data_IF_010505369658
#
_entry.id   IF_010505369658
#
_cell.length_a   1.000
_cell.length_b   1.000
_cell.length_c   1.000
_cell.angle_alpha   90.00
_cell.angle_beta   90.00
_cell.angle_gamma   90.00
#
_symmetry.space_group_name_H-M   'P 1'
#
loop_
_entity.id
_entity.type
_entity.pdbx_description
1 polymer ?
#
# COMPACT_ATOMS: atom_id res chain seq x y z
N UNK A 1 -4.73 -43.76 -20.00
CA UNK A 1 -4.37 -42.43 -21.30
C UNK A 1 -3.56 -41.95 -20.33
N UNK A 2 -2.13 -42.32 -20.20
CA UNK A 2 -1.10 -41.99 -19.21
C UNK A 2 -1.25 -40.60 -19.97
N UNK A 3 -1.55 -39.44 -19.13
CA UNK A 3 -0.68 -38.15 -19.10
C UNK A 3 0.47 -38.05 -19.08
N UNK A 4 1.35 -37.81 -19.80
CA UNK A 4 2.80 -37.68 -19.91
C UNK A 4 3.16 -36.42 -18.45
N UNK A 5 3.84 -36.80 -17.64
CA UNK A 5 4.14 -35.71 -16.74
C UNK A 5 5.02 -34.51 -17.55
N UNK A 6 5.94 -35.13 -18.23
CA UNK A 6 7.52 -34.92 -18.53
C UNK A 6 7.04 -34.21 -19.92
N UNK A 7 6.24 -34.18 -20.66
CA UNK A 7 5.53 -32.68 -21.73
C UNK A 7 5.01 -32.03 -21.20
N UNK A 8 3.97 -32.11 -19.75
CA UNK A 8 3.45 -30.85 -19.21
C UNK A 8 4.57 -30.21 -18.52
N UNK A 9 5.60 -30.41 -18.21
CA UNK A 9 6.84 -30.23 -17.79
C UNK A 9 7.45 -29.01 -18.95
N UNK A 10 7.61 -29.62 -20.02
CA UNK A 10 8.50 -28.28 -21.43
C UNK A 10 7.10 -28.05 -21.35
N UNK A 11 6.67 -28.25 -21.49
CA UNK A 11 5.21 -27.20 -22.10
C UNK A 11 4.85 -25.61 -20.70
N UNK A 12 5.15 -26.10 -19.79
CA UNK A 12 5.53 -24.76 -18.31
C UNK A 12 6.87 -24.19 -19.06
N UNK A 13 7.87 -24.69 -19.03
CA UNK A 13 9.16 -24.24 -19.41
C UNK A 13 8.90 -22.70 -20.64
N UNK A 14 7.93 -22.79 -21.73
CA UNK A 14 8.18 -21.90 -22.78
C UNK A 14 6.94 -21.22 -22.55
N UNK A 15 6.30 -21.60 -21.12
CA UNK A 15 5.15 -20.05 -21.30
C UNK A 15 5.25 -19.61 -19.94
N UNK A 16 6.45 -20.08 -19.06
CA UNK A 16 6.80 -19.01 -17.45
C UNK A 16 8.39 -19.24 -17.29
N UNK A 17 8.48 -18.11 -16.96
CA UNK A 17 10.11 -18.04 -17.01
C UNK A 17 10.31 -16.93 -15.79
N UNK A 18 11.40 -17.30 -14.69
CA UNK A 18 11.58 -16.44 -13.78
C UNK A 18 12.56 -15.63 -13.90
N UNK A 19 12.86 -14.55 -13.52
CA UNK A 19 13.85 -13.54 -13.88
C UNK A 19 14.20 -13.15 -13.03
N UNK A 20 15.85 -12.67 -12.68
CA UNK A 20 16.59 -12.89 -11.06
C UNK A 20 17.74 -12.11 -11.04
N UNK A 21 17.84 -11.76 -12.77
CA UNK A 21 19.02 -10.82 -12.73
C UNK A 21 18.54 -9.13 -13.07
N UNK A 22 19.24 -8.59 -12.70
CA UNK A 22 18.92 -7.24 -12.80
C UNK A 22 19.11 -7.41 -14.63
N UNK A 23 20.08 -7.41 -15.17
CA UNK A 23 20.33 -7.50 -16.67
C UNK A 23 19.29 -8.06 -17.95
N UNK A 24 18.36 -9.16 -17.25
CA UNK A 24 17.06 -9.74 -17.27
C UNK A 24 15.66 -8.98 -17.36
N UNK A 25 16.01 -8.57 -15.96
CA UNK A 25 14.77 -7.06 -15.73
C UNK A 25 14.75 -5.77 -16.91
N UNK A 26 16.07 -5.59 -16.84
CA UNK A 26 15.86 -4.45 -18.24
C UNK A 26 15.41 -5.04 -19.63
N UNK A 27 15.88 -5.96 -20.22
CA UNK A 27 14.72 -6.96 -20.79
C UNK A 27 13.37 -6.94 -20.87
N UNK A 28 12.89 -6.85 -19.96
CA UNK A 28 11.36 -6.38 -19.74
C UNK A 28 10.86 -4.93 -19.58
N UNK A 29 11.72 -4.86 -19.94
CA UNK A 29 11.53 -2.56 -19.75
C UNK A 29 10.22 -2.22 -20.73
N UNK A 30 10.52 -3.13 -21.56
CA UNK A 30 9.53 -2.06 -23.27
C UNK A 30 7.99 -2.48 -22.55
N UNK A 31 8.07 -3.72 -22.19
CA UNK A 31 6.44 -4.52 -21.58
C UNK A 31 6.02 -3.96 -20.76
N UNK A 32 7.38 -3.99 -19.32
CA UNK A 32 6.60 -3.10 -18.25
C UNK A 32 6.12 -1.93 -18.21
N UNK A 33 6.26 -0.88 -18.72
CA UNK A 33 6.29 0.37 -19.27
C UNK A 33 4.94 0.14 -20.02
N UNK A 34 4.70 -0.41 -20.64
CA UNK A 34 3.31 -0.89 -21.67
C UNK A 34 2.26 -0.86 -20.68
N UNK A 35 2.23 -1.93 -19.63
CA UNK A 35 1.55 -2.19 -18.45
C UNK A 35 1.28 -1.93 -16.94
N UNK A 36 2.04 -0.96 -16.87
CA UNK A 36 2.32 -0.19 -15.45
C UNK A 36 1.08 0.36 -15.21
N UNK A 37 0.53 0.09 -14.58
CA UNK A 37 -0.69 0.94 -14.24
C UNK A 37 -0.44 2.09 -12.69
N UNK A 38 -0.38 1.05 -11.87
CA UNK A 38 0.36 1.09 -10.37
C UNK A 38 1.42 2.06 -10.63
N UNK A 39 1.50 3.06 -10.00
CA UNK A 39 2.66 4.00 -9.78
C UNK A 39 3.78 2.88 -8.78
N UNK A 40 3.69 2.14 -7.68
CA UNK A 40 4.75 1.26 -7.03
C UNK A 40 5.01 0.34 -8.30
N UNK A 41 4.11 -0.03 -9.05
CA UNK A 41 4.80 -1.05 -10.27
C UNK A 41 5.27 -0.30 -10.72
N UNK A 42 5.85 1.11 -11.07
CA UNK A 42 6.34 1.81 -12.27
C UNK A 42 8.04 1.38 -12.37
N UNK A 43 8.67 1.08 -13.36
CA UNK A 43 9.83 0.29 -14.12
C UNK A 43 11.18 0.93 -13.05
N UNK A 44 10.98 2.27 -13.14
CA UNK A 44 12.05 3.32 -12.56
C UNK A 44 12.26 3.01 -11.04
N UNK A 45 10.73 2.93 -10.75
CA UNK A 45 10.27 3.47 -9.16
C UNK A 45 10.88 1.54 -8.38
N UNK A 46 10.44 0.95 -9.12
CA UNK A 46 10.55 -0.79 -9.20
C UNK A 46 12.23 -0.94 -8.53
N UNK A 47 12.72 -0.50 -9.64
CA UNK A 47 14.40 -0.60 -9.68
C UNK A 47 15.19 0.51 -8.60
N UNK A 48 14.43 1.54 -8.56
CA UNK A 48 14.60 2.39 -7.15
C UNK A 48 14.86 1.67 -5.99
N UNK A 49 13.39 1.00 -5.63
CA UNK A 49 13.20 0.34 -4.46
C UNK A 49 14.24 -0.82 -4.33
N UNK A 50 14.62 -1.73 -5.04
CA UNK A 50 15.57 -2.92 -5.26
C UNK A 50 16.84 -2.23 -5.32
N UNK A 51 17.51 -0.94 -5.05
CA UNK A 51 18.53 -0.45 -5.12
C UNK A 51 18.85 -0.14 -3.96
N UNK A 52 17.95 0.59 -3.05
CA UNK A 52 17.37 1.57 -1.97
C UNK A 52 17.32 0.91 -0.78
N UNK A 53 17.01 -0.10 -1.14
CA UNK A 53 16.58 -1.34 0.28
C UNK A 53 17.42 -2.23 0.64
N UNK A 54 17.97 -1.88 1.66
CA UNK A 54 18.93 -3.11 2.11
C UNK A 54 18.72 -4.57 2.82
N UNK A 55 17.76 -4.98 3.00
CA UNK A 55 17.02 -6.35 2.92
C UNK A 55 16.59 -7.19 1.57
N UNK A 56 16.98 -5.63 0.41
CA UNK A 56 16.66 -6.79 -0.79
C UNK A 56 17.80 -7.24 -1.08
N UNK A 57 17.45 -8.83 -1.60
CA UNK A 57 19.10 -9.08 -2.21
C UNK A 57 19.14 -9.38 -3.85
N UNK A 58 17.81 -9.35 -4.43
CA UNK A 58 17.73 -9.71 -6.01
C UNK A 58 15.96 -9.38 -6.51
N UNK A 59 16.38 -8.95 -7.78
CA UNK A 59 14.81 -8.92 -8.50
C UNK A 59 13.99 -10.95 -8.57
N UNK A 60 12.84 -10.52 -8.39
CA UNK A 60 11.92 -11.95 -8.63
C UNK A 60 11.05 -11.94 -9.31
N UNK A 61 10.97 -11.76 -10.88
CA UNK A 61 10.12 -11.06 -11.28
C UNK A 61 9.41 -12.86 -12.50
N UNK A 62 8.18 -12.77 -12.24
CA UNK A 62 7.60 -13.94 -13.12
C UNK A 62 6.82 -13.79 -14.19
N UNK A 63 7.53 -13.94 -15.50
CA UNK A 63 6.51 -13.46 -16.83
C UNK A 63 6.12 -14.66 -17.22
N UNK A 64 4.62 -14.36 -18.01
CA UNK A 64 3.92 -15.42 -18.41
C UNK A 64 4.13 -14.81 -19.91
N UNK A 65 4.37 -16.11 -21.17
CA UNK A 65 4.95 -15.95 -22.28
C UNK A 65 3.89 -16.48 -23.53
N UNK A 66 3.47 -15.84 -24.35
CA UNK A 66 2.50 -16.79 -25.07
C UNK A 66 3.01 -16.03 -26.68
N UNK A 67 3.62 -17.22 -27.84
CA UNK A 67 4.27 -17.07 -29.33
C UNK A 67 5.45 -16.21 -28.66
N UNK A 68 6.35 -16.57 -27.51
CA UNK A 68 7.58 -15.90 -27.68
C UNK A 68 7.59 -14.53 -26.79
N UNK A 69 6.43 -14.28 -26.48
CA UNK A 69 5.96 -12.55 -25.99
C UNK A 69 5.68 -12.55 -24.92
N UNK A 70 6.28 -11.99 -23.92
CA UNK A 70 5.48 -11.40 -22.66
C UNK A 70 4.24 -11.19 -22.64
N UNK A 71 3.03 -11.40 -21.91
CA UNK A 71 1.49 -10.73 -22.16
C UNK A 71 1.47 -10.46 -20.67
N UNK A 72 2.00 -11.14 -19.63
CA UNK A 72 1.55 -10.65 -18.59
C UNK A 72 2.90 -10.67 -17.58
N UNK A 73 2.89 -10.30 -16.49
CA UNK A 73 4.14 -10.83 -15.02
C UNK A 73 3.58 -10.40 -13.64
N UNK A 74 4.37 -10.83 -12.67
CA UNK A 74 3.97 -10.54 -11.41
C UNK A 74 5.63 -10.25 -11.18
N UNK A 75 5.28 -8.82 -10.82
CA UNK A 75 6.90 -8.37 -10.48
C UNK A 75 7.21 -8.51 -8.72
N UNK A 76 8.11 -9.14 -8.21
CA UNK A 76 8.62 -9.13 -6.87
C UNK A 76 10.18 -9.28 -6.95
N UNK A 77 10.44 -9.37 -6.07
CA UNK A 77 11.74 -9.20 -5.41
C UNK A 77 12.58 -10.76 -3.96
N UNK A 78 13.42 -11.16 -3.81
CA UNK A 78 13.30 -11.72 -2.67
C UNK A 78 14.48 -10.42 -1.74
N UNK A 79 13.99 -10.90 -0.35
CA UNK A 79 14.20 -10.36 0.41
C UNK A 79 14.40 -10.43 2.03
N UNK A 80 15.09 -10.09 2.80
CA UNK A 80 15.23 -10.52 4.38
C UNK A 80 14.16 -9.64 4.91
N UNK A 81 13.11 -10.39 5.48
CA UNK A 81 11.89 -10.00 5.71
C UNK A 81 11.76 -9.98 7.45
N UNK A 82 11.44 -9.07 8.20
CA UNK A 82 11.22 -9.90 9.77
C UNK A 82 9.69 -9.60 9.34
N UNK A 83 8.95 -11.03 10.19
CA UNK A 83 7.86 -11.44 10.44
C UNK A 83 7.45 -11.69 12.25
N UNK A 84 6.71 -10.53 12.33
CA UNK A 84 6.12 -10.44 13.95
C UNK A 84 4.88 -10.96 14.65
N UNK A 85 5.26 -12.12 15.44
CA UNK A 85 4.37 -12.77 16.56
C UNK A 85 3.64 -11.90 17.35
N UNK A 86 2.67 -11.22 17.34
CA UNK A 86 2.19 -10.49 18.08
C UNK A 86 0.99 -10.76 18.81
N UNK A 87 0.63 -10.80 19.67
CA UNK A 87 -0.21 -11.25 21.21
C UNK A 87 -0.83 -9.68 21.59
N UNK A 88 -2.10 -9.36 20.20
CA UNK A 88 -2.78 -8.65 20.47
C UNK A 88 -1.97 -7.02 19.93
N UNK A 89 -1.47 -6.04 21.16
CA UNK A 89 -0.31 -4.79 20.86
C UNK A 89 1.18 -5.51 20.94
N UNK A 90 1.64 -6.82 21.93
CA UNK A 90 2.53 -6.88 22.44
C UNK A 90 3.15 -8.02 21.20
N UNK A 91 4.57 -7.73 21.12
CA UNK A 91 5.53 -8.34 19.86
C UNK A 91 5.86 -9.35 20.90
N UNK A 92 5.57 -10.83 20.47
CA UNK A 92 6.24 -11.96 21.30
C UNK A 92 7.49 -12.31 20.91
N UNK A 93 7.72 -12.13 19.37
CA UNK A 93 9.05 -12.71 18.43
C UNK A 93 8.82 -11.76 16.86
N UNK A 94 10.58 -11.41 17.07
CA UNK A 94 10.19 -11.25 15.47
C UNK A 94 11.54 -12.22 14.97
N UNK A 95 10.73 -13.14 14.04
CA UNK A 95 11.40 -13.94 13.02
C UNK A 95 12.55 -13.31 12.02
N UNK A 96 13.24 -13.70 11.25
CA UNK A 96 14.20 -13.42 10.03
C UNK A 96 13.66 -14.36 8.98
N UNK A 97 13.00 -13.94 8.16
CA UNK A 97 12.87 -15.39 6.84
C UNK A 97 13.13 -14.42 5.25
N UNK A 98 13.91 -15.65 4.68
CA UNK A 98 14.17 -15.16 3.28
C UNK A 98 12.84 -15.33 2.26
N UNK A 99 12.28 -14.30 2.32
CA UNK A 99 11.24 -13.85 1.69
C UNK A 99 10.69 -13.82 0.33
N UNK A 100 10.43 -14.01 -0.72
CA UNK A 100 9.72 -13.84 -1.92
C UNK A 100 8.70 -13.06 -1.61
N UNK A 101 8.59 -11.22 -1.73
CA UNK A 101 7.50 -10.45 -1.72
C UNK A 101 6.84 -10.13 -3.09
N UNK A 102 5.92 -10.26 -3.42
CA UNK A 102 5.43 -10.00 -4.87
C UNK A 102 4.64 -8.45 -4.42
N UNK A 103 5.00 -7.38 -5.08
CA UNK A 103 4.66 -5.77 -4.23
C UNK A 103 3.23 -5.96 -4.73
N UNK A 104 2.57 -4.75 -4.19
CA UNK A 104 1.29 -3.63 -4.34
C UNK A 104 1.54 -3.49 -5.85
N UNK A 105 0.17 -3.90 -6.61
CA UNK A 105 0.25 -3.35 -7.61
C UNK A 105 1.30 -4.08 -9.25
N UNK A 106 1.82 -4.83 -8.79
CA UNK A 106 2.79 -5.60 -9.30
C UNK A 106 2.75 -6.70 -10.58
N UNK A 107 0.92 -7.01 -10.56
CA UNK A 107 0.38 -7.45 -11.64
C UNK A 107 0.54 -6.65 -12.67
N UNK A 108 1.66 -6.70 -13.62
CA UNK A 108 1.50 -6.26 -14.80
C UNK A 108 0.98 -7.29 -15.97
N UNK A 109 -0.15 -6.62 -17.02
CA UNK A 109 -0.41 -6.98 -18.12
C UNK A 109 -2.05 -8.11 -17.74
N UNK A 110 -2.19 -8.83 -18.18
CA UNK A 110 -3.58 -9.89 -18.08
C UNK A 110 -3.29 -11.00 -17.27
N UNK A 111 -3.44 -11.14 -16.15
CA UNK A 111 -3.31 -12.73 -15.52
C UNK A 111 -4.87 -12.67 -14.73
N UNK A 112 -6.01 -12.25 -15.45
CA UNK A 112 -6.99 -12.65 -15.33
C UNK A 112 -7.75 -14.43 -15.20
N UNK A 113 -6.85 -15.13 -16.51
CA UNK A 113 -7.36 -16.48 -16.65
C UNK A 113 -6.79 -17.30 -15.32
N UNK A 114 -7.33 -18.02 -15.32
CA UNK A 114 -7.26 -19.13 -13.64
C UNK A 114 -6.34 -19.75 -14.32
N UNK A 115 -6.01 -20.41 -15.95
CA UNK A 115 -4.67 -21.04 -16.46
C UNK A 115 -3.42 -20.47 -15.88
N UNK A 116 -3.52 -18.82 -16.28
CA UNK A 116 -2.10 -18.08 -16.06
C UNK A 116 -2.25 -17.68 -14.30
N UNK A 117 -3.24 -17.41 -13.43
CA UNK A 117 -3.17 -17.19 -12.33
C UNK A 117 -2.17 -18.59 -11.52
N UNK A 118 -2.33 -19.75 -12.02
CA UNK A 118 -2.40 -21.05 -12.01
C UNK A 118 -0.78 -21.30 -11.82
N UNK A 119 -0.39 -21.12 -13.26
CA UNK A 119 1.25 -20.83 -13.75
C UNK A 119 1.94 -20.29 -12.98
N UNK A 120 1.46 -19.11 -12.36
CA UNK A 120 2.39 -18.04 -11.75
C UNK A 120 2.55 -18.63 -9.97
N UNK A 121 1.60 -19.72 -9.45
CA UNK A 121 1.34 -20.05 -8.51
C UNK A 121 2.52 -21.17 -7.84
N UNK A 122 2.36 -22.39 -9.05
CA UNK A 122 3.05 -23.08 -9.50
C UNK A 122 4.50 -22.96 -9.67
N UNK A 123 4.48 -21.63 -10.35
CA UNK A 123 6.34 -20.79 -10.40
C UNK A 123 6.78 -20.79 -9.01
N UNK A 124 5.97 -19.97 -8.16
CA UNK A 124 6.26 -19.42 -6.70
C UNK A 124 6.64 -20.93 -6.04
N UNK A 125 5.40 -22.51 -5.78
CA UNK A 125 5.66 -23.09 -5.07
C UNK A 125 7.17 -23.60 -5.44
N UNK A 126 7.41 -23.82 -6.40
CA UNK A 126 9.10 -24.33 -7.33
C UNK A 126 9.98 -23.73 -6.47
N UNK A 127 9.93 -22.14 -6.57
CA UNK A 127 11.02 -21.56 -5.84
C UNK A 127 11.09 -21.76 -4.18
N UNK A 128 9.94 -21.84 -4.15
CA UNK A 128 10.17 -22.02 -2.76
C UNK A 128 9.86 -23.73 -2.27
N UNK A 129 10.26 -24.74 -2.93
CA UNK A 129 10.76 -26.29 -2.80
C UNK A 129 12.19 -26.27 -3.43
N UNK A 130 12.54 -25.26 -4.28
CA UNK A 130 13.91 -25.20 -4.32
C UNK A 130 14.82 -24.36 -3.29
N UNK A 131 13.95 -24.27 -2.38
CA UNK A 131 14.88 -23.42 -1.08
C UNK A 131 15.41 -22.03 -1.29
N UNK A 132 14.77 -21.21 -2.53
CA UNK A 132 15.11 -19.90 -2.74
C UNK A 132 14.71 -19.23 -1.44
N UNK A 133 13.81 -18.94 -1.08
CA UNK A 133 12.64 -18.35 0.12
C UNK A 133 12.11 -19.73 1.49
N UNK A 134 12.27 -18.68 2.02
CA UNK A 134 11.03 -19.09 3.46
C UNK A 134 9.80 -18.96 3.46
N UNK A 135 9.44 -18.01 2.84
CA UNK A 135 8.08 -17.30 2.28
C UNK A 135 7.56 -16.69 0.90
N UNK A 136 7.02 -17.21 0.83
CA UNK A 136 6.37 -16.13 -0.23
C UNK A 136 5.10 -15.09 -0.14
N UNK A 137 5.61 -13.81 -0.18
CA UNK A 137 4.29 -12.71 0.22
C UNK A 137 3.45 -12.11 -1.26
N UNK A 138 2.51 -12.63 -1.31
CA UNK A 138 1.97 -11.50 -2.35
C UNK A 138 0.91 -10.75 -1.43
N UNK A 139 1.17 -9.46 -1.97
CA UNK A 139 1.05 -8.17 -1.03
C UNK A 139 -0.90 -7.39 -2.02
N UNK A 140 -1.50 -7.72 -1.04
CA UNK A 140 -2.73 -6.96 -0.91
C UNK A 140 -3.85 -7.55 -2.45
N UNK A 141 -3.73 -8.84 -2.82
CA UNK A 141 -4.63 -8.78 -3.72
C UNK A 141 -5.82 -8.81 -3.85
N UNK A 142 -6.72 -8.23 -4.67
CA UNK A 142 -8.18 -8.66 -4.82
C UNK A 142 -8.71 -9.63 -4.16
N UNK A 143 -9.60 -9.85 -3.48
CA UNK A 143 -10.08 -11.10 -2.87
C UNK A 143 -10.92 -12.06 -4.00
N UNK A 144 -11.69 -11.26 -5.16
CA UNK A 144 -12.38 -11.99 -6.00
C UNK A 144 -11.50 -12.40 -7.67
N UNK A 145 -10.05 -11.80 -7.22
CA UNK A 145 -8.57 -12.32 -8.53
C UNK A 145 -8.57 -13.63 -8.62
N UNK A 146 -8.76 -14.17 -9.39
CA UNK A 146 -8.03 -15.22 -10.10
C UNK A 146 -6.50 -15.53 -9.43
N UNK A 147 -5.64 -14.72 -8.98
CA UNK A 147 -4.47 -14.96 -8.72
C UNK A 147 -4.83 -15.27 -7.18
N UNK A 148 -5.49 -14.05 -6.62
CA UNK A 148 -5.54 -14.56 -5.31
C UNK A 148 -6.69 -16.21 -4.76
N UNK A 149 -7.75 -16.71 -5.45
CA UNK A 149 -8.07 -17.56 -5.41
C UNK A 149 -7.02 -18.90 -5.44
N UNK A 150 -6.00 -19.05 -6.51
CA UNK A 150 -5.00 -19.92 -6.70
C UNK A 150 -4.20 -19.70 -5.48
N UNK A 151 -3.99 -18.36 -5.26
CA UNK A 151 -2.86 -18.88 -4.28
C UNK A 151 -3.35 -19.26 -2.48
N UNK A 152 -4.80 -18.96 -2.39
CA UNK A 152 -5.35 -19.62 -1.09
C UNK A 152 -5.73 -21.39 -1.50
N UNK A 153 -5.73 -21.46 -2.50
CA UNK A 153 -6.50 -23.17 -2.97
C UNK A 153 -5.27 -23.74 -3.25
N UNK A 154 -4.18 -23.83 -4.17
CA UNK A 154 -3.22 -25.04 -4.51
C UNK A 154 -1.95 -24.98 -3.59
N UNK A 155 -1.39 -24.05 -2.88
CA UNK A 155 -0.50 -24.89 -1.60
C UNK A 155 -1.52 -25.53 -0.80
N UNK A 156 -1.00 -26.44 -0.13
CA UNK A 156 -1.38 -27.33 1.03
C UNK A 156 -2.00 -26.11 2.11
N UNK A 157 -3.10 -26.26 2.77
CA UNK A 157 -3.83 -25.29 3.85
C UNK A 157 -2.65 -25.17 4.30
N UNK A 158 -2.07 -26.10 5.99
CA UNK A 158 -1.07 -26.18 6.34
C UNK A 158 0.18 -25.05 5.91
N UNK A 159 0.44 -24.31 4.56
CA UNK A 159 1.55 -23.66 4.33
C UNK A 159 0.93 -22.30 4.31
N UNK A 160 -0.41 -21.88 3.96
CA UNK A 160 -1.06 -21.13 3.89
C UNK A 160 -1.43 -20.20 4.98
N UNK A 161 -0.83 -18.86 5.32
CA UNK A 161 -1.66 -17.94 6.14
C UNK A 161 -2.86 -18.15 6.33
N UNK A 162 -3.21 -18.58 7.81
CA UNK A 162 -5.08 -19.12 8.30
C UNK A 162 -5.99 -17.69 8.52
N UNK A 163 -5.08 -16.17 8.97
CA UNK A 163 -5.68 -15.23 9.44
C UNK A 163 -5.11 -14.17 8.68
N UNK A 164 -5.09 -13.90 7.01
CA UNK A 164 -5.69 -12.79 6.45
C UNK A 164 -5.95 -11.79 7.47
N UNK A 165 -5.36 -10.77 7.56
CA UNK A 165 -6.09 -9.43 7.56
C UNK A 165 -6.84 -8.79 6.43
N UNK A 166 -8.15 -8.75 5.68
CA UNK A 166 -8.92 -8.35 4.94
C UNK A 166 -8.54 -6.91 5.12
N UNK A 167 -8.19 -6.00 4.50
CA UNK A 167 -8.34 -4.52 4.37
C UNK A 167 -9.82 -4.00 3.15
N UNK A 168 -10.06 -2.98 3.60
CA UNK A 168 -10.72 -2.56 2.08
C UNK A 168 -9.40 -1.28 1.49
N UNK A 169 -9.79 -1.09 -0.11
CA UNK A 169 -9.44 -0.48 -0.45
C UNK A 169 -10.41 0.59 -1.44
N UNK A 170 -9.94 2.04 -0.62
CA UNK A 170 -11.12 3.19 -1.31
C UNK A 170 -10.17 3.86 -2.59
N UNK A 171 -11.27 4.31 -3.31
CA UNK A 171 -10.96 5.00 -4.21
C UNK A 171 -12.17 6.16 -4.59
N UNK A 172 -11.45 7.39 -5.52
CA UNK A 172 -12.57 8.14 -5.92
C UNK A 172 -12.39 8.64 -7.59
N UNK A 173 -13.55 8.23 -7.81
CA UNK A 173 -13.30 8.69 -9.39
C UNK A 173 -13.95 10.60 -9.34
N UNK A 174 -13.25 11.16 -10.03
CA UNK A 174 -13.34 12.61 -9.61
C UNK A 174 -14.40 13.03 -11.17
N UNK A 175 -15.27 13.96 -10.94
CA UNK A 175 -16.58 14.16 -11.65
C UNK A 175 -15.44 15.17 -13.00
N UNK A 176 -16.15 14.77 -14.32
CA UNK A 176 -15.19 15.81 -15.27
C UNK A 176 -16.32 17.23 -15.05
N UNK A 177 -15.54 18.22 -15.22
CA UNK A 177 -16.00 19.28 -15.27
C UNK A 177 -17.34 20.17 -14.46
N UNK A 178 -17.12 19.50 -13.40
CA UNK A 178 -17.88 19.42 -12.10
C UNK A 178 -17.48 19.64 -10.77
N UNK A 179 -17.59 20.30 -10.26
CA UNK A 179 -17.22 20.85 -8.58
C UNK A 179 -17.48 19.61 -7.73
N UNK A 180 -16.03 19.26 -7.32
CA UNK A 180 -15.96 18.30 -6.09
C UNK A 180 -17.09 18.13 -5.06
N UNK A 181 -17.42 19.53 -4.68
CA UNK A 181 -18.20 19.97 -3.67
C UNK A 181 -19.44 19.19 -3.74
N UNK A 182 -20.12 19.59 -5.48
CA UNK A 182 -21.23 19.15 -5.99
C UNK A 182 -21.59 17.74 -5.66
N UNK A 183 -20.74 16.93 -5.78
CA UNK A 183 -20.39 15.66 -5.66
C UNK A 183 -20.65 14.96 -4.54
N UNK A 184 -20.17 15.34 -3.21
CA UNK A 184 -20.75 15.17 -1.70
C UNK A 184 -21.59 15.40 -1.52
N UNK A 185 -22.27 14.69 -0.38
CA UNK A 185 -23.66 14.81 -0.08
C UNK A 185 -23.95 15.84 0.97
N UNK A 186 -24.93 16.07 1.11
CA UNK A 186 -25.57 17.56 1.54
C UNK A 186 -25.18 17.79 3.09
N UNK A 187 -24.91 16.50 3.79
CA UNK A 187 -24.29 16.68 5.04
C UNK A 187 -22.35 17.20 5.32
N UNK A 188 -21.85 16.26 4.00
CA UNK A 188 -20.78 16.81 3.92
C UNK A 188 -19.97 18.10 3.28
N UNK A 189 -20.98 18.68 2.41
CA UNK A 189 -21.38 20.19 2.15
C UNK A 189 -21.41 20.60 2.94
N UNK A 190 -22.31 20.63 4.14
CA UNK A 190 -22.61 21.53 4.99
C UNK A 190 -21.30 21.23 6.06
N UNK A 191 -20.64 20.41 6.43
CA UNK A 191 -19.48 20.52 7.39
C UNK A 191 -18.19 20.76 6.76
N UNK A 192 -18.03 20.84 5.20
CA UNK A 192 -16.74 22.14 4.42
C UNK A 192 -17.12 23.25 4.66
N UNK A 193 -18.57 23.13 4.57
CA UNK A 193 -18.61 25.07 4.39
C UNK A 193 -18.41 25.75 5.94
N UNK A 194 -18.88 24.95 7.23
CA UNK A 194 -18.81 25.11 8.75
C UNK A 194 -17.06 25.13 9.16
N UNK A 195 -16.12 24.27 8.38
CA UNK A 195 -15.17 24.04 8.36
C UNK A 195 -14.06 25.74 8.10
N UNK A 196 -14.58 25.60 6.41
CA UNK A 196 -13.96 27.23 5.95
C UNK A 196 -14.37 28.60 6.73
N UNK A 197 -15.76 27.71 7.15
CA UNK A 197 -16.41 29.36 8.11
C UNK A 197 -15.16 29.78 9.09
N UNK A 198 -15.15 28.67 10.07
CA UNK A 198 -14.62 28.42 11.03
C UNK A 198 -13.00 28.96 11.19
N UNK A 199 -12.17 28.53 10.13
CA UNK A 199 -11.28 29.30 9.59
C UNK A 199 -10.97 30.44 9.50
N UNK A 200 -11.87 30.94 8.17
CA UNK A 200 -12.05 32.25 8.52
C UNK A 200 -12.49 33.17 8.70
N UNK A 201 -13.00 32.92 10.54
CA UNK A 201 -13.55 33.70 11.51
C UNK A 201 -12.23 33.48 12.35
N UNK A 202 -11.64 32.72 12.48
CA UNK A 202 -10.52 32.56 13.45
C UNK A 202 -8.81 33.05 13.01
N UNK A 203 -8.94 33.00 11.70
CA UNK A 203 -7.51 33.50 11.14
C UNK A 203 -7.27 34.27 10.04
N UNK A 204 -8.66 34.34 9.12
CA UNK A 204 -8.71 35.87 8.29
C UNK A 204 -8.03 35.06 6.52
N UNK A 205 -7.05 35.93 6.50
CA UNK A 205 -6.27 36.03 5.60
C UNK A 205 -4.76 35.38 5.56
N UNK A 206 -4.56 34.27 6.94
CA UNK A 206 -3.56 34.02 7.48
C UNK A 206 -3.77 32.50 7.16
N UNK A 207 -4.61 32.30 6.57
CA UNK A 207 -4.95 30.51 5.92
C UNK A 207 -3.90 29.92 4.66
N UNK A 208 -3.89 29.15 4.71
CA UNK A 208 -2.83 29.16 3.27
C UNK A 208 -2.37 27.48 3.04
N UNK A 209 -2.90 27.42 1.92
CA UNK A 209 -2.85 26.39 0.98
C UNK A 209 -1.03 26.12 0.23
N UNK A 210 -0.34 25.68 0.49
CA UNK A 210 0.37 25.31 -0.28
C UNK A 210 1.14 24.30 -0.85
N UNK A 211 1.50 24.50 -2.38
CA UNK A 211 1.65 23.21 -3.34
C UNK A 211 3.18 23.00 -3.82
N UNK A 212 3.61 21.55 -3.52
CA UNK A 212 5.07 21.45 -3.87
C UNK A 212 5.12 19.93 -4.57
N UNK A 213 6.05 20.67 -5.68
CA UNK A 213 6.03 19.67 -6.59
C UNK A 213 7.44 19.44 -7.67
N UNK A 214 8.24 19.89 -6.80
CA UNK A 214 9.49 20.04 -7.69
C UNK A 214 10.73 19.83 -6.26
N UNK A 215 11.97 19.65 -6.96
CA UNK A 215 13.09 19.14 -5.82
C UNK A 215 13.63 20.19 -5.26
N UNK A 216 13.47 21.49 -5.72
CA UNK A 216 14.04 22.73 -4.42
C UNK A 216 13.58 22.80 -3.61
N UNK A 217 12.32 22.31 -3.10
CA UNK A 217 11.06 22.26 -2.49
C UNK A 217 11.34 21.64 -1.10
N UNK A 218 11.68 20.62 -1.82
CA UNK A 218 12.04 18.93 -0.78
C UNK A 218 12.56 19.17 0.56
N UNK A 219 13.22 20.13 0.82
CA UNK A 219 14.02 20.51 2.43
C UNK A 219 12.67 20.87 3.08
N UNK A 220 12.12 22.12 2.40
CA UNK A 220 10.99 22.60 3.45
C UNK A 220 9.93 21.38 3.19
N UNK A 221 9.25 21.16 2.69
CA UNK A 221 8.36 20.26 2.34
C UNK A 221 8.34 18.88 3.63
N UNK A 222 9.46 18.26 3.62
CA UNK A 222 9.95 17.47 4.45
C UNK A 222 10.23 17.61 6.10
N UNK A 223 10.55 19.14 6.02
CA UNK A 223 10.80 19.61 7.46
C UNK A 223 9.69 19.96 8.32
N UNK A 224 8.63 20.89 7.45
CA UNK A 224 7.41 20.87 8.06
C UNK A 224 6.31 19.78 7.97
N UNK A 225 6.36 18.92 6.93
CA UNK A 225 5.77 17.54 7.56
C UNK A 225 6.47 16.93 8.37
N UNK A 226 7.70 17.06 8.84
CA UNK A 226 8.10 15.99 9.91
C UNK A 226 7.86 16.71 11.14
N UNK A 227 7.83 18.38 11.04
CA UNK A 227 7.11 19.23 12.61
C UNK A 227 5.58 18.48 12.57
N UNK A 228 4.80 18.29 11.89
CA UNK A 228 3.46 18.20 12.00
C UNK A 228 3.30 16.20 12.24
N UNK A 229 3.70 15.73 11.64
CA UNK A 229 4.14 14.27 12.09
C UNK A 229 4.22 13.81 13.09
N UNK A 230 5.58 14.72 13.88
CA UNK A 230 6.63 14.38 15.04
C UNK A 230 4.92 14.50 16.09
N UNK A 231 4.17 15.53 16.09
CA UNK A 231 2.98 15.85 17.12
C UNK A 231 1.72 14.26 17.01
N UNK A 232 1.69 14.09 16.07
CA UNK A 232 1.05 12.71 15.66
C UNK A 232 0.98 11.87 16.58
N UNK A 233 -0.21 11.18 16.64
CA UNK A 233 -0.16 9.97 17.03
C UNK A 233 0.12 8.45 15.96
N UNK A 234 0.08 8.72 15.24
CA UNK A 234 0.74 7.70 13.76
C UNK A 234 2.16 7.65 14.49
N UNK A 235 2.98 8.44 14.68
CA UNK A 235 4.58 8.75 15.26
C UNK A 235 4.39 7.26 16.20
N UNK A 236 3.82 7.26 17.42
CA UNK A 236 3.67 6.60 18.65
C UNK A 236 3.07 5.23 17.88
N UNK A 237 2.76 5.27 16.57
CA UNK A 237 2.40 3.70 16.37
C UNK A 237 3.29 3.06 15.26
N UNK A 238 4.41 4.17 14.97
CA UNK A 238 5.75 3.57 14.32
C UNK A 238 5.13 3.50 12.35
N UNK A 239 4.14 4.26 12.15
CA UNK A 239 3.35 4.40 11.24
C UNK A 239 3.30 5.90 10.88
N UNK A 240 2.72 6.56 9.43
CA UNK A 240 3.00 7.82 9.14
C UNK A 240 4.43 8.30 8.51
N UNK A 241 4.13 9.65 7.87
CA UNK A 241 5.38 10.08 7.36
C UNK A 241 6.51 9.61 8.29
N UNK A 242 8.27 9.64 7.59
CA UNK A 242 8.76 10.53 8.65
C UNK A 242 10.16 10.86 7.93
N UNK A 243 10.80 11.42 8.31
CA UNK A 243 11.62 12.21 6.83
C UNK A 243 12.84 11.73 7.74
N UNK A 244 13.06 10.38 6.57
CA UNK A 244 14.00 9.62 7.00
C UNK A 244 14.90 9.99 5.48
N UNK A 245 16.30 9.30 5.28
CA UNK A 245 16.97 9.34 4.04
C UNK A 245 16.33 8.77 3.05
N UNK A 246 15.86 7.69 3.53
CA UNK A 246 14.60 6.72 2.18
C UNK A 246 13.75 8.03 1.61
N UNK A 247 13.71 8.05 2.95
CA UNK A 247 11.71 9.20 2.39
C UNK A 247 12.29 10.28 1.57
N UNK A 248 13.53 10.96 1.62
CA UNK A 248 13.67 11.78 0.68
C UNK A 248 14.10 11.35 -0.38
N UNK A 249 15.18 10.16 -0.62
CA UNK A 249 15.35 9.68 -2.02
C UNK A 249 14.30 9.76 -2.57
N UNK A 250 13.04 8.71 -2.04
CA UNK A 250 11.89 8.48 -3.14
C UNK A 250 11.29 9.56 -2.89
N UNK A 251 11.05 11.19 -2.28
CA UNK A 251 10.40 11.78 -2.53
C UNK A 251 11.13 13.07 -3.90
N UNK A 252 12.97 12.61 -3.77
CA UNK A 252 13.26 13.25 -4.98
C UNK A 252 13.03 12.41 -6.27
N UNK A 253 12.65 11.52 -6.36
CA UNK A 253 12.64 10.82 -7.48
C UNK A 253 11.11 10.70 -7.70
N UNK A 254 10.11 10.83 -6.75
CA UNK A 254 8.75 11.42 -7.17
C UNK A 254 8.88 13.05 -8.35
N UNK A 255 10.03 13.84 -7.56
CA UNK A 255 9.63 14.93 -8.00
C UNK A 255 10.59 15.03 -9.31
N UNK A 256 11.39 14.72 -9.24
CA UNK A 256 12.11 14.57 -10.99
C UNK A 256 11.34 14.22 -12.00
N UNK A 257 10.78 13.08 -11.48
CA UNK A 257 9.49 12.34 -12.59
C UNK A 257 8.15 13.21 -12.52
N UNK A 258 7.93 14.48 -11.98
CA UNK A 258 7.11 15.57 -11.91
C UNK A 258 5.86 14.69 -11.46
N UNK A 259 5.86 13.32 -10.70
CA UNK A 259 5.08 12.60 -10.03
C UNK A 259 4.39 13.18 -9.02
N UNK A 260 5.51 14.08 -7.79
CA UNK A 260 5.29 14.55 -6.49
C UNK A 260 3.98 16.02 -6.58
N UNK A 261 2.84 15.77 -5.48
CA UNK A 261 2.03 16.38 -5.63
C UNK A 261 1.69 16.68 -3.52
N UNK A 262 2.41 17.17 -3.24
CA UNK A 262 2.43 17.43 -1.84
C UNK A 262 1.77 19.23 -1.54
N UNK A 263 1.17 19.00 -0.54
CA UNK A 263 0.42 20.10 0.17
C UNK A 263 0.16 20.47 1.70
N UNK A 264 0.80 21.61 2.11
CA UNK A 264 0.84 21.73 3.57
C UNK A 264 -0.35 23.04 3.74
N UNK A 265 -1.21 22.67 4.55
CA UNK A 265 -1.95 23.81 4.94
C UNK A 265 -0.92 25.00 6.48
N UNK A 266 -0.97 25.83 6.26
CA UNK A 266 -0.44 27.14 7.30
C UNK A 266 -1.60 27.45 7.61
N UNK A 267 -1.78 27.71 8.60
CA UNK A 267 -2.33 28.90 10.00
C UNK A 267 -1.81 29.64 10.97
N UNK A 268 -1.73 30.88 10.58
CA UNK A 268 -1.07 32.27 10.72
C UNK A 268 0.60 31.35 10.89
N UNK A 269 0.88 31.57 9.63
CA UNK A 269 2.20 30.62 8.92
C UNK A 269 3.14 30.00 10.03
N UNK A 270 1.85 29.10 10.16
CA UNK A 270 2.76 27.84 11.31
C UNK A 270 1.66 26.81 10.42
N UNK A 271 3.22 25.60 9.95
CA UNK A 271 2.45 24.44 8.91
C UNK A 271 1.18 23.71 9.96
N UNK A 272 0.18 23.18 9.77
CA UNK A 272 -0.90 22.35 10.55
C UNK A 272 -1.41 20.98 10.22
N UNK A 273 -1.27 21.32 9.09
CA UNK A 273 -1.34 19.33 8.19
C UNK A 273 -0.90 19.48 6.94
N UNK A 274 -0.74 18.43 6.30
CA UNK A 274 -0.15 18.51 5.34
C UNK A 274 -0.71 16.62 4.60
N UNK A 275 -0.92 17.17 3.22
CA UNK A 275 -1.16 15.67 2.45
C UNK A 275 -0.05 15.24 0.99
N UNK A 276 0.64 14.33 1.28
CA UNK A 276 1.84 13.84 0.57
C UNK A 276 1.23 13.04 -0.44
N UNK A 277 1.20 13.09 -1.83
CA UNK A 277 0.49 12.78 -3.01
C UNK A 277 1.39 11.92 -4.10
N UNK A 278 1.14 11.66 -5.17
CA UNK A 278 1.90 11.10 -6.04
C UNK A 278 0.94 11.23 -7.01
N UNK A 279 1.33 11.53 -8.64
CA UNK A 279 0.11 11.89 -9.42
C UNK A 279 1.09 10.64 -10.54
N UNK A 280 0.54 9.78 -11.08
CA UNK A 280 0.89 8.62 -11.98
C UNK A 280 -0.43 8.34 -12.51
N UNK A 281 -0.26 8.34 -14.11
CA UNK A 281 -1.21 7.59 -14.86
C UNK A 281 -2.88 8.24 -14.82
N UNK A 282 -3.17 9.65 -14.31
CA UNK A 282 -4.60 9.33 -14.59
C UNK A 282 -4.54 9.31 -12.82
N UNK A 283 -3.83 8.76 -11.95
CA UNK A 283 -4.40 8.87 -10.23
C UNK A 283 -3.33 9.36 -9.79
N UNK A 284 -3.64 10.07 -8.57
CA UNK A 284 -3.24 10.69 -7.74
C UNK A 284 -3.40 9.96 -6.52
N UNK A 285 -2.04 9.16 -5.90
CA UNK A 285 -2.46 8.49 -4.74
C UNK A 285 -2.06 9.09 -3.47
N UNK A 286 -2.87 9.22 -2.90
CA UNK A 286 -2.72 9.28 -1.18
C UNK A 286 -1.65 8.89 -0.39
N UNK A 287 -0.37 8.91 -0.14
CA UNK A 287 0.42 8.44 0.54
C UNK A 287 0.65 8.88 1.68
N UNK A 288 0.47 9.85 2.11
CA UNK A 288 0.95 10.36 3.87
C UNK A 288 -0.18 11.80 4.05
N UNK A 289 -0.80 11.43 5.15
CA UNK A 289 -1.50 12.69 5.70
C UNK A 289 -1.18 12.81 6.73
N UNK A 290 -1.49 13.93 7.44
CA UNK A 290 -1.27 14.49 9.17
C UNK A 290 -1.60 15.59 9.35
N UNK A 291 -1.97 15.79 10.29
CA UNK A 291 -2.25 17.38 10.73
C UNK A 291 -1.67 17.40 12.57
N UNK A 292 -1.59 18.72 12.98
CA UNK A 292 -1.42 19.10 14.23
C UNK A 292 -2.32 19.13 15.28
N UNK A 293 -2.57 17.99 16.53
CA UNK A 293 -3.32 17.82 17.23
C UNK A 293 -4.12 19.27 18.10
N UNK A 294 -3.45 20.25 18.27
CA UNK A 294 -3.47 21.25 18.81
C UNK A 294 -4.60 22.04 17.84
N UNK A 295 -4.84 22.01 16.48
CA UNK A 295 -5.96 22.60 15.80
C UNK A 295 -7.06 21.54 14.79
N UNK A 296 -6.96 20.29 16.22
CA UNK A 296 -7.99 19.33 15.80
C UNK A 296 -9.20 19.70 15.78
N UNK A 297 -9.42 21.19 16.69
CA UNK A 297 -10.87 21.26 16.49
C UNK A 297 -12.01 22.39 15.23
N UNK A 298 -10.58 21.97 14.17
CA UNK A 298 -10.79 22.64 12.79
C UNK A 298 -10.93 22.19 11.85
N UNK A 299 -10.32 20.75 11.96
CA UNK A 299 -10.61 19.71 11.17
C UNK A 299 -9.82 20.15 10.11
N UNK A 300 -8.30 20.27 10.39
CA UNK A 300 -7.52 20.46 9.50
C UNK A 300 -7.17 19.69 7.91
N UNK A 301 -6.76 18.51 7.99
CA UNK A 301 -6.97 17.26 7.72
C UNK A 301 -7.81 17.51 6.57
N UNK A 302 -9.32 16.79 7.10
CA UNK A 302 -10.49 17.71 5.78
C UNK A 302 -10.62 18.67 5.19
N UNK A 303 -10.19 19.43 5.69
CA UNK A 303 -10.08 20.67 4.78
C UNK A 303 -9.16 21.04 4.24
N UNK A 304 -7.85 20.41 4.60
CA UNK A 304 -6.83 20.52 3.31
C UNK A 304 -7.41 19.77 1.82
N UNK A 305 -7.75 18.17 2.35
CA UNK A 305 -8.11 17.51 1.24
C UNK A 305 -8.96 18.08 0.39
N UNK A 306 -10.31 18.39 0.96
CA UNK A 306 -11.14 18.25 0.26
C UNK A 306 -11.29 19.90 -0.81
N UNK A 307 -10.01 21.12 -0.11
CA UNK A 307 -10.03 22.16 -0.85
C UNK A 307 -8.94 21.78 -1.93
N UNK A 308 -7.91 20.91 -1.94
CA UNK A 308 -6.76 20.65 -2.89
C UNK A 308 -8.01 19.21 -4.00
N UNK A 309 -8.60 18.76 -3.32
CA UNK A 309 -9.34 17.79 -4.72
C UNK A 309 -10.11 19.06 -5.85
N UNK A 310 -10.65 19.65 -4.33
CA UNK A 310 -11.74 20.85 -5.70
C UNK A 310 -10.88 21.66 -6.24
N UNK A 311 -9.62 22.26 -6.22
CA UNK A 311 -8.70 23.25 -7.05
C UNK A 311 -8.48 21.91 -8.22
N UNK A 312 -7.93 20.63 -7.98
CA UNK A 312 -7.77 19.78 -9.03
C UNK A 312 -8.62 19.71 -9.74
N UNK A 313 -10.07 19.67 -9.65
CA UNK A 313 -11.41 19.42 -10.54
C UNK A 313 -11.49 21.03 -11.08
N UNK A 314 -11.25 21.64 -10.60
CA UNK A 314 -11.73 22.99 -11.32
C UNK A 314 -10.20 23.31 -12.38
N UNK A 315 -9.08 22.91 -11.95
CA UNK A 315 -7.65 22.90 -12.78
C UNK A 315 -7.95 21.89 -14.40
N UNK A 316 -8.78 20.98 -14.04
CA UNK A 316 -8.68 19.35 -15.07
C UNK A 316 -8.99 20.08 -16.36
N UNK A 317 -8.64 21.03 -16.84
CA UNK A 317 -9.07 21.54 -18.05
C UNK A 317 -7.37 20.80 -18.92
N UNK A 318 -6.22 20.48 -17.82
CA UNK A 318 -4.80 20.57 -18.49
C UNK A 318 -4.26 19.43 -17.52
N UNK A 319 -4.63 19.09 -16.77
CA UNK A 319 -3.71 18.16 -16.12
C UNK A 319 -5.17 17.20 -15.92
N UNK A 320 -5.40 15.90 -16.43
CA UNK A 320 -6.10 15.33 -16.06
C UNK A 320 -6.51 13.97 -14.97
N UNK A 321 -6.17 14.30 -13.59
CA UNK A 321 -6.83 13.33 -12.82
C UNK A 321 -7.82 12.68 -12.96
N UNK A 322 -8.07 11.82 -13.38
CA UNK A 322 -9.53 10.81 -13.41
C UNK A 322 -10.06 10.25 -11.99
N UNK A 323 -8.94 9.90 -11.62
CA UNK A 323 -9.04 9.30 -10.09
C UNK A 323 -8.26 9.70 -8.71
N UNK A 324 -8.54 9.64 -8.04
CA UNK A 324 -7.96 9.74 -6.23
C UNK A 324 -8.01 8.17 -5.97
N UNK A 325 -6.53 7.62 -5.25
CA UNK A 325 -6.64 5.96 -4.89
C UNK A 325 -6.12 6.57 -3.25
N UNK A 326 -7.32 6.52 -2.52
CA UNK A 326 -6.68 6.77 -0.60
C UNK A 326 -5.80 5.37 -0.38
N UNK A 327 -5.84 4.56 -1.39
CA UNK A 327 -5.24 3.41 -0.57
C UNK A 327 -5.66 2.49 0.44
N UNK A 328 -5.36 1.65 0.64
CA UNK A 328 -5.55 0.03 1.90
C UNK A 328 -6.19 0.89 3.25
N UNK A 329 -6.98 0.43 3.70
CA UNK A 329 -7.01 0.71 5.00
C UNK A 329 -8.71 1.75 5.45
N UNK A 330 -9.08 1.27 6.59
CA UNK A 330 -10.59 1.59 7.27
C UNK A 330 -10.65 2.76 8.09
N UNK A 331 -10.28 3.49 7.45
CA UNK A 331 -10.42 4.95 7.93
C UNK A 331 -11.62 6.12 7.89
N UNK A 332 -11.92 6.28 8.61
CA UNK A 332 -13.23 6.92 7.99
C UNK A 332 -13.37 8.04 7.39
N UNK A 333 -12.27 9.16 7.22
CA UNK A 333 -12.58 9.72 5.90
C UNK A 333 -12.31 9.21 4.41
N UNK A 334 -11.89 8.15 4.37
CA UNK A 334 -11.47 7.16 3.01
C UNK A 334 -13.12 6.86 2.82
N UNK A 335 -13.44 6.37 3.09
CA UNK A 335 -15.13 5.80 3.30
C UNK A 335 -15.94 6.92 2.75
N UNK A 336 -15.77 8.02 3.70
CA UNK A 336 -16.61 9.20 3.21
C UNK A 336 -16.34 10.34 2.35
N UNK A 337 -15.07 10.49 1.41
CA UNK A 337 -14.29 11.11 0.13
C UNK A 337 -14.51 9.74 -0.71
N UNK A 338 -14.39 8.26 -0.57
CA UNK A 338 -14.37 7.55 -1.30
C UNK A 338 -15.91 7.00 -2.67
N UNK A 339 -16.03 6.75 -3.87
CA UNK A 339 -17.36 6.40 -3.92
C UNK A 339 -16.97 5.08 -4.71
N UNK A 340 -15.65 4.34 -4.82
CA UNK A 340 -15.80 2.92 -5.26
C UNK A 340 -14.82 2.21 -3.97
N UNK A 341 -14.91 1.28 -3.50
CA UNK A 341 -14.08 0.55 -2.61
C UNK A 341 -14.17 -1.05 -3.04
N UNK A 342 -13.39 -1.79 -2.47
CA UNK A 342 -12.71 -3.13 -2.51
C UNK A 342 -12.33 -3.90 -1.63
N UNK A 343 -12.70 -5.08 -1.15
CA UNK A 343 -11.56 -6.19 -0.16
C UNK A 343 -10.46 -6.26 -1.12
N UNK A 344 -9.24 -6.48 -0.18
CA UNK A 344 -8.24 -6.91 -0.56
C UNK A 344 -7.28 -7.82 0.45
N UNK A 345 -6.54 -8.69 0.00
CA UNK A 345 -5.45 -9.11 1.54
C UNK A 345 -4.68 -9.67 0.91
N UNK A 346 -3.39 -9.36 1.55
CA UNK A 346 -2.20 -10.77 1.51
C UNK A 346 -2.04 -12.11 1.64
N UNK A 347 -1.71 -12.92 1.00
CA UNK A 347 -1.58 -14.16 1.03
C UNK A 347 0.31 -14.79 0.99
N UNK A 348 0.05 -15.20 2.73
CA UNK A 348 1.65 -15.94 2.48
C UNK A 348 1.92 -17.50 2.42
N UNK A 349 2.63 -17.52 1.29
CA UNK A 349 2.81 -19.14 1.53
C UNK A 349 4.07 -19.72 1.86
N UNK A 350 4.14 -20.40 2.57
CA UNK A 350 5.03 -21.05 3.26
C UNK A 350 6.15 -22.07 2.44
N UNK A 351 7.20 -22.12 2.49
CA UNK A 351 8.06 -23.42 2.23
C UNK A 351 7.74 -24.87 2.69
N UNK A 352 7.57 -25.98 2.04
CA UNK A 352 7.71 -26.98 2.62
C UNK A 352 8.88 -27.56 3.35
N UNK A 353 8.99 -27.11 3.94
CA UNK A 353 10.49 -27.52 5.39
C UNK A 353 9.24 -27.27 6.50
N UNK A 354 9.91 -28.37 7.78
CA UNK A 354 9.63 -28.47 9.07
C UNK A 354 9.65 -26.96 9.68
N UNK A 355 10.39 -26.29 9.34
CA UNK A 355 11.01 -24.66 9.86
C UNK A 355 10.04 -24.02 9.10
N UNK A 356 9.85 -23.28 7.92
CA UNK A 356 8.51 -22.64 7.34
C UNK A 356 6.99 -22.93 8.16
N UNK A 357 6.77 -24.27 7.43
CA UNK A 357 5.08 -24.51 8.39
C UNK A 357 5.14 -24.58 10.31
N UNK A 358 6.35 -24.97 10.87
CA UNK A 358 6.35 -24.42 12.24
C UNK A 358 6.02 -22.93 12.46
N UNK A 359 6.59 -22.05 12.01
CA UNK A 359 6.39 -20.43 11.92
C UNK A 359 4.82 -20.21 11.76
N UNK A 360 4.31 -20.90 10.67
CA UNK A 360 2.86 -20.04 9.93
C UNK A 360 2.23 -21.11 11.31
N UNK A 361 2.86 -22.15 11.74
CA UNK A 361 1.69 -22.90 12.96
C UNK A 361 1.57 -21.99 13.87
N UNK A 362 2.60 -21.45 14.43
CA UNK A 362 2.61 -20.55 16.06
C UNK A 362 2.29 -19.25 15.24
N UNK A 363 2.38 -18.92 14.36
CA UNK A 363 1.31 -17.73 13.82
C UNK A 363 -0.02 -17.95 13.88
N UNK A 364 -0.64 -18.94 13.31
CA UNK A 364 -1.98 -19.53 13.38
C UNK A 364 -2.37 -19.61 14.80
N UNK A 365 -1.45 -20.01 15.89
CA UNK A 365 -1.94 -20.79 17.05
C UNK A 365 -2.05 -19.66 17.81
N UNK A 366 -1.03 -18.37 18.00
CA UNK A 366 -1.30 -16.78 18.39
C UNK A 366 -2.13 -16.32 18.30
N UNK A 367 -2.43 -16.13 16.51
CA UNK A 367 -3.61 -15.55 16.22
C UNK A 367 -5.10 -15.73 16.32
N UNK A 368 -4.99 -16.93 16.82
CA UNK A 368 -6.75 -18.17 17.55
C UNK A 368 -6.50 -17.52 18.93
N UNK A 369 -5.58 -17.26 19.64
CA UNK A 369 -5.72 -16.82 20.93
C UNK A 369 -5.91 -15.44 20.90
N UNK A 370 -5.51 -14.64 20.18
CA UNK A 370 -5.65 -13.23 20.17
C UNK A 370 -7.13 -12.72 19.84
N UNK A 371 -8.01 -13.33 19.13
CA UNK A 371 -9.19 -13.75 18.24
C UNK A 371 -9.91 -14.14 19.65
N UNK A 372 -10.06 -15.13 20.13
CA UNK A 372 -10.46 -15.60 21.15
C UNK A 372 -10.71 -14.59 21.84
N UNK A 373 -9.66 -13.86 22.83
CA UNK A 373 -9.26 -13.27 23.68
C UNK A 373 -10.31 -11.80 23.42
N UNK A 374 -9.93 -11.36 22.54
CA UNK A 374 -10.67 -10.38 21.71
C UNK A 374 -12.06 -10.39 22.14
N UNK A 375 -12.41 -11.30 21.33
CA UNK A 375 -13.78 -11.64 21.09
C UNK A 375 -14.63 -11.83 23.27
N UNK A 376 -13.92 -12.71 23.63
CA UNK A 376 -14.35 -12.58 25.32
C UNK A 376 -14.64 -11.26 25.45
N UNK A 377 -13.62 -10.13 25.08
CA UNK A 377 -13.45 -9.16 25.84
C UNK A 377 -14.62 -8.30 25.42
N UNK A 378 -14.68 -8.54 23.69
CA UNK A 378 -16.07 -7.52 23.23
C UNK A 378 -17.76 -7.95 23.73
N UNK A 379 -17.65 -9.19 24.46
CA UNK A 379 -18.90 -9.90 24.87
C UNK A 379 -18.75 -9.03 26.63
N UNK A 380 -17.48 -9.09 27.13
CA UNK A 380 -17.58 -8.23 28.09
C UNK A 380 -17.67 -6.83 28.36
N UNK A 381 -18.20 -5.85 27.25
CA UNK A 381 -17.54 -5.08 26.85
C UNK A 381 -16.14 -4.10 27.54
N UNK A 382 -15.36 -4.85 27.91
CA UNK A 382 -14.38 -4.18 28.16
C UNK A 382 -12.95 -3.78 27.26
N UNK A 383 -13.25 -4.17 25.88
CA UNK A 383 -12.36 -3.72 24.91
C UNK A 383 -12.17 -2.28 24.52
N UNK A 384 -12.93 -1.08 24.95
CA UNK A 384 -12.46 0.13 24.78
C UNK A 384 -12.10 0.26 25.96
N UNK A 385 -12.34 -0.20 27.58
CA UNK A 385 -11.10 0.30 28.55
C UNK A 385 -9.66 -0.50 28.31
N UNK A 386 -9.69 -1.53 28.11
CA UNK A 386 -8.34 -2.26 27.54
C UNK A 386 -7.09 -0.99 26.75
N UNK A 387 -8.44 -0.31 25.41
CA UNK A 387 -7.96 -0.13 24.62
C UNK A 387 -7.24 1.67 25.10
N UNK A 388 -8.10 2.01 26.28
CA UNK A 388 -7.89 3.24 26.77
C UNK A 388 -6.77 3.07 27.84
N UNK A 389 -6.58 2.20 28.33
CA UNK A 389 -5.14 2.06 29.10
C UNK A 389 -3.91 1.95 28.50
N UNK A 390 -4.05 1.32 27.68
CA UNK A 390 -2.55 1.44 26.43
C UNK A 390 -2.45 2.02 25.85
N UNK A 391 -3.43 3.15 25.62
CA UNK A 391 -3.21 3.99 24.72
C UNK A 391 -2.30 5.06 25.97
N UNK A 392 -2.74 4.87 27.21
CA UNK A 392 -2.46 5.95 28.07
C UNK A 392 -1.13 5.96 28.65
N UNK A 393 -0.66 4.38 28.93
CA UNK A 393 0.69 3.51 29.20
C UNK A 393 1.57 4.31 28.39
N UNK A 394 1.43 3.96 26.70
CA UNK A 394 2.48 4.26 25.35
C UNK A 394 2.77 6.19 25.46
N UNK A 395 1.47 6.74 26.03
CA UNK A 395 1.68 8.43 26.17
C UNK A 395 2.52 8.80 27.15
N UNK A 396 3.06 7.88 28.29
CA UNK A 396 3.44 8.44 29.75
C UNK A 396 4.94 8.01 29.04
N UNK A 397 5.29 6.66 28.54
CA UNK A 397 6.71 6.43 27.77
C UNK A 397 7.31 6.91 26.67
#
# INVERSE_FOLDING_TARGET
MSFDVDDAIIEIDKRVRTVRAFAEVDELKDFWASCATHRDADFDFYLFYLRNSPEVVRPHVIGLYRDGRPHAMLAGRLEKRGVDIRLGYMRLIKLGLRALTFMYGGVLGDISSAADAKDVILCIEESLRAGEADAAFLEYLPVDSPLYGCARSLPNQVRVNHFAKSCIHHIRNLPRGESFLQSLSSNQRRNQKRRVRRLAETFGDRVRIECFHDASALQRLTEHAETIAGKSYQRTLGVGFANTPEMRKRLDLEAQKMWLRAHILYLNDQPCSFWICSYYNGTLYSDFMGFDPEYSKYEPGMYLVINVIEEICRENQTQKAARIDFGIGDSVWKSILGNQSWHEESVCIFAPTATAVGVNSLQTFVAAIDRAGRAILRRGNLLPRVKRAWRSRIARG
#
